data_IF_984633701540
#
_entry.id   IF_984633701540
#
_cell.length_a   1.000
_cell.length_b   1.000
_cell.length_c   1.000
_cell.angle_alpha   90.00
_cell.angle_beta   90.00
_cell.angle_gamma   90.00
#
_symmetry.space_group_name_H-M   'P 1'
#
loop_
_entity.id
_entity.type
_entity.pdbx_description
1 polymer ?
#
# COMPACT_ATOMS: atom_id res chain seq x y z
N UNK A 1 -2.85 11.58 -7.75
CA UNK A 1 -3.49 12.90 -8.33
C UNK A 1 -2.44 14.06 -9.34
N UNK A 2 -2.98 15.25 -9.96
CA UNK A 2 -2.06 15.80 -10.25
C UNK A 2 -2.66 17.24 -10.18
N UNK A 3 -2.39 18.24 -9.41
CA UNK A 3 -1.18 18.05 -8.24
C UNK A 3 -1.01 17.13 -7.59
N UNK A 4 0.26 16.59 -7.43
CA UNK A 4 0.72 15.34 -5.94
C UNK A 4 0.09 16.56 -5.03
N UNK A 5 -0.93 15.55 -4.03
CA UNK A 5 -1.81 16.09 -2.73
C UNK A 5 0.22 15.91 -1.40
N UNK A 6 1.05 17.11 -1.67
CA UNK A 6 2.19 17.03 -0.68
C UNK A 6 1.93 18.34 -0.58
N UNK A 7 1.05 19.18 -0.22
CA UNK A 7 1.06 20.55 1.10
C UNK A 7 -0.11 20.78 1.39
N UNK A 8 -0.82 21.47 2.43
CA UNK A 8 -1.57 21.70 2.78
C UNK A 8 -2.56 22.34 1.94
N UNK A 9 -2.22 23.18 1.18
CA UNK A 9 -3.71 24.09 0.01
C UNK A 9 -3.99 23.03 -1.01
N UNK A 10 -3.82 21.94 -1.43
CA UNK A 10 -3.82 20.81 -2.29
C UNK A 10 -5.02 20.12 -1.45
N UNK A 11 -4.72 19.64 0.30
CA UNK A 11 -5.71 19.23 1.08
C UNK A 11 -6.74 19.84 0.78
N UNK A 12 -6.76 21.36 1.32
CA UNK A 12 -7.95 22.02 1.44
C UNK A 12 -8.80 22.18 0.05
N UNK A 13 -8.15 22.20 -0.93
CA UNK A 13 -8.77 22.47 -2.43
C UNK A 13 -9.34 21.01 -2.30
N UNK A 14 -9.18 19.78 -2.24
CA UNK A 14 -9.64 18.45 -2.37
C UNK A 14 -10.86 18.66 -1.56
N UNK A 15 -10.50 18.63 -0.10
CA UNK A 15 -11.81 18.96 0.80
C UNK A 15 -13.11 19.53 0.49
N UNK A 16 -12.55 20.97 0.22
CA UNK A 16 -13.55 22.14 -0.81
C UNK A 16 -14.59 21.80 -1.31
N UNK A 17 -13.68 20.99 -2.67
CA UNK A 17 -14.24 20.69 -3.89
C UNK A 17 -15.45 19.24 -3.08
N UNK A 18 -14.66 18.71 -2.43
CA UNK A 18 -15.09 17.11 -2.13
C UNK A 18 -17.10 17.44 -1.40
N UNK A 19 -16.66 18.75 -0.49
CA UNK A 19 -17.85 19.27 0.14
C UNK A 19 -19.00 19.85 -0.59
N UNK A 20 -18.30 20.67 -1.58
CA UNK A 20 -19.38 21.25 -2.94
C UNK A 20 -20.00 20.38 -3.62
N UNK A 21 -19.43 19.40 -4.50
CA UNK A 21 -19.76 18.70 -5.40
C UNK A 21 -19.75 16.59 -5.18
N UNK A 22 -19.06 16.27 -4.21
CA UNK A 22 -19.69 15.01 -4.02
C UNK A 22 -20.43 14.58 -2.91
N UNK A 23 -21.40 13.28 -3.24
CA UNK A 23 -22.75 12.91 -2.72
C UNK A 23 -21.66 12.11 -1.38
N UNK A 24 -20.81 11.69 -0.98
CA UNK A 24 -20.52 11.03 -0.42
C UNK A 24 -19.23 11.74 0.30
N UNK A 25 -19.02 11.00 1.82
CA UNK A 25 -17.55 12.00 1.97
C UNK A 25 -16.12 11.39 1.54
N UNK A 26 -15.32 12.29 1.54
CA UNK A 26 -14.49 12.01 0.60
C UNK A 26 -13.17 12.91 1.54
N UNK A 27 -12.04 11.69 2.12
CA UNK A 27 -11.03 12.11 3.18
C UNK A 27 -9.84 11.88 1.92
N UNK A 28 -9.06 12.74 1.60
CA UNK A 28 -7.63 12.90 0.99
C UNK A 28 -6.60 12.58 1.72
N UNK A 29 -5.83 11.40 1.90
CA UNK A 29 -4.70 11.43 2.22
C UNK A 29 -3.54 12.33 2.01
N UNK A 30 -2.34 12.80 2.14
CA UNK A 30 -1.05 13.27 1.97
C UNK A 30 -0.11 12.45 1.60
N UNK A 31 0.60 13.51 0.45
CA UNK A 31 1.80 12.47 0.02
C UNK A 31 2.85 12.66 1.17
N UNK A 32 3.94 11.28 1.47
CA UNK A 32 5.02 11.31 2.37
C UNK A 32 6.42 12.41 1.51
N UNK A 33 6.40 12.02 0.77
CA UNK A 33 7.52 13.10 -0.07
C UNK A 33 7.12 14.15 -1.08
N UNK A 34 7.40 15.17 -0.88
CA UNK A 34 7.17 16.00 -2.19
C UNK A 34 7.40 15.67 -3.55
N UNK A 35 5.81 15.82 -4.23
CA UNK A 35 6.15 15.75 -5.56
C UNK A 35 6.05 13.73 -5.79
N UNK A 36 5.87 12.74 -4.22
CA UNK A 36 6.03 11.71 -4.71
C UNK A 36 7.41 11.62 -5.16
N UNK A 37 8.68 11.89 -5.04
CA UNK A 37 10.08 11.88 -5.47
C UNK A 37 10.80 10.78 -4.75
N UNK A 38 10.32 10.63 -3.03
CA UNK A 38 10.90 9.51 -2.37
C UNK A 38 12.35 10.35 -2.00
N UNK A 39 12.19 11.65 -2.00
CA UNK A 39 13.89 12.04 -1.75
C UNK A 39 13.55 13.47 -0.83
N UNK A 40 12.29 13.98 -0.44
CA UNK A 40 12.23 15.25 0.64
C UNK A 40 10.78 14.81 1.20
N UNK A 41 10.74 15.07 2.50
CA UNK A 41 9.66 15.27 3.14
C UNK A 41 8.75 16.15 2.61
N UNK A 42 7.70 15.96 2.87
CA UNK A 42 6.47 16.65 2.23
C UNK A 42 5.77 17.41 3.70
N UNK A 43 5.15 18.49 3.64
CA UNK A 43 4.85 19.46 5.11
C UNK A 43 3.60 18.27 5.82
N UNK A 44 4.02 16.99 6.38
CA UNK A 44 3.11 16.22 6.74
C UNK A 44 2.26 16.92 7.62
N UNK A 45 2.55 17.72 8.84
CA UNK A 45 2.17 18.05 10.14
C UNK A 45 0.90 19.04 9.50
N UNK A 46 1.19 20.02 8.98
CA UNK A 46 0.17 21.01 8.14
C UNK A 46 -0.68 20.42 7.24
N UNK A 47 -0.13 19.10 6.94
CA UNK A 47 -1.58 18.53 5.95
C UNK A 47 -2.09 17.81 6.69
N UNK A 48 -1.81 17.27 8.04
CA UNK A 48 -2.95 16.75 8.90
C UNK A 48 -3.64 17.83 9.83
N UNK A 49 -3.49 18.97 9.97
CA UNK A 49 -3.66 19.75 10.51
C UNK A 49 -4.70 20.60 9.95
N UNK A 50 -4.62 20.02 8.39
CA UNK A 50 -5.77 20.59 7.27
C UNK A 50 -6.77 19.46 7.22
N UNK A 51 -6.68 18.55 7.81
CA UNK A 51 -7.89 17.20 7.95
C UNK A 51 -7.46 16.00 7.04
N UNK A 52 -6.14 16.30 6.55
CA UNK A 52 -5.76 15.02 6.00
C UNK A 52 -5.65 13.52 7.08
N UNK A 53 -6.47 12.79 6.71
CA UNK A 53 -6.80 11.52 8.23
C UNK A 53 -5.33 10.54 7.96
N UNK A 54 -4.30 10.53 7.05
CA UNK A 54 -3.17 9.26 7.02
C UNK A 54 -2.71 10.26 6.17
N UNK A 55 -1.26 9.61 5.68
CA UNK A 55 -0.43 10.06 4.49
C UNK A 55 -0.07 8.92 4.13
N UNK A 56 0.29 8.73 2.73
CA UNK A 56 0.85 7.54 2.09
C UNK A 56 1.53 8.71 0.79
N UNK A 57 2.58 7.31 -0.04
CA UNK A 57 3.18 7.51 -1.23
C UNK A 57 2.80 6.41 -2.13
N UNK A 58 1.53 6.20 -2.26
CA UNK A 58 0.91 4.64 -3.24
C UNK A 58 1.20 5.47 -4.62
N UNK A 59 0.87 4.07 -4.89
CA UNK A 59 1.45 3.90 -6.56
C UNK A 59 2.99 3.70 -6.37
N UNK A 60 3.51 4.00 -5.40
CA UNK A 60 4.84 3.51 -4.79
C UNK A 60 5.87 3.92 -3.60
N UNK A 61 6.96 3.31 -3.49
CA UNK A 61 7.51 3.14 -1.48
C UNK A 61 8.34 4.31 -2.14
N UNK A 62 8.31 4.60 -0.41
CA UNK A 62 9.25 5.54 0.42
C UNK A 62 10.42 4.32 0.00
N UNK A 63 11.38 4.46 -1.26
CA UNK A 63 12.90 3.40 -0.88
C UNK A 63 13.55 3.73 0.41
N UNK A 64 14.07 4.66 0.62
CA UNK A 64 14.92 5.68 1.33
C UNK A 64 14.24 4.84 3.02
N UNK A 65 14.98 4.09 3.67
CA UNK A 65 14.43 3.68 5.13
C UNK A 65 14.92 4.53 6.14
N UNK A 66 15.27 5.71 5.95
CA UNK A 66 15.74 6.58 7.06
C UNK A 66 14.55 7.51 6.97
N UNK A 67 14.08 7.88 5.23
CA UNK A 67 13.43 8.76 5.11
C UNK A 67 11.33 8.93 5.41
N UNK A 68 11.83 7.52 5.25
CA UNK A 68 10.62 6.39 5.56
C UNK A 68 9.93 6.51 7.29
N UNK A 69 11.35 5.92 7.70
CA UNK A 69 11.51 5.88 9.65
C UNK A 69 10.58 7.40 10.00
N UNK A 70 11.91 8.60 9.67
CA UNK A 70 11.26 9.92 9.68
C UNK A 70 9.89 10.45 9.84
N UNK A 71 9.18 9.88 8.34
CA UNK A 71 7.67 10.11 8.09
C UNK A 71 7.02 9.41 9.12
N UNK A 72 7.12 8.23 9.65
CA UNK A 72 6.20 7.82 10.21
C UNK A 72 6.83 8.08 11.79
N UNK A 73 7.74 9.13 12.25
CA UNK A 73 7.88 9.17 13.38
C UNK A 73 6.74 10.19 13.60
N UNK A 74 6.75 11.47 12.24
CA UNK A 74 5.90 12.48 12.78
C UNK A 74 4.60 12.17 12.41
N UNK A 75 4.39 11.05 12.11
CA UNK A 75 2.71 10.22 11.77
C UNK A 75 2.02 10.13 12.80
N UNK A 76 3.15 9.43 13.71
CA UNK A 76 3.17 8.96 14.78
C UNK A 76 2.92 10.21 15.90
N UNK A 77 3.45 10.91 16.44
CA UNK A 77 3.18 12.34 16.62
C UNK A 77 2.22 13.09 16.16
N UNK A 78 1.56 13.07 15.18
CA UNK A 78 -0.05 13.38 14.50
C UNK A 78 -1.06 12.95 14.93
N UNK A 79 -0.82 11.52 15.33
CA UNK A 79 -1.85 10.68 15.44
C UNK A 79 -2.50 10.13 14.26
N UNK A 80 -1.94 10.05 13.43
CA UNK A 80 -2.30 9.12 12.37
C UNK A 80 -1.70 8.00 10.88
N UNK A 81 -2.83 7.04 10.89
CA UNK A 81 -1.68 6.00 10.16
C UNK A 81 -0.98 6.87 9.03
N UNK A 82 0.60 5.99 8.71
CA UNK A 82 1.26 5.63 7.28
C UNK A 82 0.49 4.42 6.62
N UNK A 83 -0.02 4.62 5.28
CA UNK A 83 -0.25 3.96 4.52
C UNK A 83 0.63 3.41 3.74
N UNK A 84 1.03 2.14 3.25
CA UNK A 84 2.10 1.58 2.35
C UNK A 84 1.69 0.70 1.62
N UNK A 85 1.44 1.25 0.30
CA UNK A 85 1.69 0.49 -1.13
C UNK A 85 3.21 -0.07 -1.05
N UNK A 86 3.34 -1.58 -0.81
CA UNK A 86 4.64 -2.52 -0.26
C UNK A 86 4.81 -2.98 -1.60
N UNK A 87 6.06 -2.09 -2.42
CA UNK A 87 6.74 -2.33 -3.42
C UNK A 87 7.95 -2.00 -3.42
N UNK A 88 8.65 -3.01 -3.99
CA UNK A 88 10.11 -2.65 -3.97
C UNK A 88 10.41 -2.15 -5.70
N UNK A 89 10.75 -0.87 -5.76
CA UNK A 89 10.56 -0.67 -7.34
C UNK A 89 11.60 -0.98 -8.15
N UNK A 90 12.66 -1.23 -7.83
CA UNK A 90 14.08 -1.90 -7.78
C UNK A 90 14.23 -3.35 -8.43
N UNK A 91 13.47 -4.34 -7.48
CA UNK A 91 13.03 -5.45 -7.45
C UNK A 91 11.77 -5.88 -8.74
N UNK A 92 10.97 -4.88 -9.67
CA UNK A 92 9.78 -4.85 -10.18
C UNK A 92 10.61 -5.30 -11.62
N UNK A 93 11.20 -4.81 -11.74
CA UNK A 93 12.57 -4.44 -12.81
C UNK A 93 11.92 -5.26 -14.24
N UNK A 94 10.39 -4.52 -14.44
CA UNK A 94 9.88 -4.04 -15.89
C UNK A 94 8.61 -5.24 -15.71
N UNK A 95 8.78 -6.20 -14.59
CA UNK A 95 7.90 -6.93 -14.15
C UNK A 95 6.45 -6.36 -14.78
N UNK A 96 5.08 -7.25 -15.23
CA UNK A 96 4.04 -6.54 -15.43
C UNK A 96 2.97 -7.59 -14.59
N UNK A 97 3.10 -9.12 -14.24
CA UNK A 97 2.12 -9.88 -13.74
C UNK A 97 2.95 -10.82 -12.90
N UNK A 98 2.90 -11.71 -11.98
CA UNK A 98 3.26 -12.35 -11.07
C UNK A 98 4.38 -13.44 -11.64
N UNK A 99 5.21 -13.79 -10.67
CA UNK A 99 6.28 -14.76 -11.07
C UNK A 99 6.51 -16.42 -10.90
N UNK A 100 5.48 -16.87 -12.18
CA UNK A 100 4.87 -17.72 -11.99
C UNK A 100 5.33 -18.61 -13.84
N UNK A 101 4.94 -19.79 -13.65
CA UNK A 101 5.09 -20.37 -14.76
C UNK A 101 4.07 -20.32 -15.92
N UNK A 102 2.86 -19.75 -15.12
CA UNK A 102 1.61 -19.51 -16.26
C UNK A 102 1.79 -18.18 -17.08
N UNK A 103 2.55 -17.22 -16.23
CA UNK A 103 3.11 -15.95 -17.00
C UNK A 103 4.14 -16.25 -17.36
N UNK A 104 5.04 -16.34 -17.16
CA UNK A 104 6.29 -17.36 -18.37
C UNK A 104 5.70 -17.58 -19.70
N UNK A 105 4.91 -18.78 -19.71
CA UNK A 105 4.69 -18.85 -20.71
C UNK A 105 3.66 -18.14 -21.71
N UNK A 106 3.35 -17.34 -21.38
CA UNK A 106 2.68 -15.83 -22.61
C UNK A 106 3.39 -15.01 -22.02
N UNK A 107 5.06 -15.23 -22.51
CA UNK A 107 5.95 -14.16 -22.48
C UNK A 107 5.95 -13.15 -21.47
N UNK A 108 4.99 -12.87 -20.83
CA UNK A 108 5.02 -11.53 -20.15
C UNK A 108 6.34 -11.85 -18.49
N UNK A 109 7.10 -10.77 -18.21
CA UNK A 109 7.95 -10.83 -17.13
C UNK A 109 7.16 -10.54 -15.75
N UNK A 110 7.67 -11.48 -15.05
CA UNK A 110 6.79 -11.57 -13.65
C UNK A 110 7.36 -10.66 -12.58
N UNK A 111 6.99 -10.12 -11.58
CA UNK A 111 7.27 -9.59 -10.35
C UNK A 111 6.97 -10.78 -8.92
N UNK A 112 8.13 -10.90 -8.30
CA UNK A 112 7.80 -12.26 -7.36
C UNK A 112 7.45 -11.60 -5.91
N UNK A 113 6.93 -12.52 -5.33
CA UNK A 113 6.41 -12.04 -3.31
C UNK A 113 7.23 -10.77 -3.00
N UNK A 114 9.04 -10.94 -3.32
CA UNK A 114 9.32 -10.68 -2.52
C UNK A 114 9.70 -9.10 -3.16
N UNK A 115 9.04 -8.31 -3.73
CA UNK A 115 8.78 -7.16 -4.37
C UNK A 115 8.26 -6.21 -3.06
N UNK A 116 7.00 -7.57 -3.00
CA UNK A 116 5.85 -6.99 -1.64
C UNK A 116 6.64 -7.21 -0.39
N UNK A 117 7.55 -8.71 -0.01
CA UNK A 117 7.34 -8.85 1.38
C UNK A 117 8.49 -7.98 1.80
N UNK A 118 9.15 -8.15 1.11
CA UNK A 118 11.01 -6.95 1.50
C UNK A 118 10.10 -5.39 2.01
N UNK A 119 9.35 -5.21 1.46
CA UNK A 119 8.81 -3.65 1.94
C UNK A 119 8.03 -3.88 3.19
N UNK A 120 7.03 -4.89 2.89
CA UNK A 120 6.02 -5.04 4.25
C UNK A 120 6.67 -5.02 5.82
N UNK A 121 7.72 -6.22 5.33
CA UNK A 121 8.90 -6.33 6.41
C UNK A 121 9.72 -5.22 7.00
N UNK A 122 9.89 -4.51 5.80
CA UNK A 122 11.15 -2.98 6.18
C UNK A 122 10.12 -2.52 7.23
N UNK A 123 8.73 -2.07 6.78
CA UNK A 123 7.65 -0.70 7.29
C UNK A 123 7.44 -1.06 8.54
N UNK A 124 7.08 -2.51 8.75
CA UNK A 124 6.82 -3.02 9.97
C UNK A 124 7.76 -3.33 10.91
N UNK A 125 9.29 -3.69 10.67
CA UNK A 125 10.03 -3.33 11.49
C UNK A 125 9.92 -1.60 11.85
N UNK A 126 10.27 -0.38 10.96
CA UNK A 126 9.97 0.58 11.09
C UNK A 126 8.99 1.24 12.19
N UNK A 127 7.57 0.78 12.18
CA UNK A 127 6.54 1.16 12.59
C UNK A 127 6.86 0.07 14.21
N UNK A 128 7.56 -0.08 14.37
CA UNK A 128 7.47 -1.09 15.68
C UNK A 128 8.66 -0.30 16.60
N UNK A 129 9.72 0.48 15.96
CA UNK A 129 10.62 1.14 16.24
C UNK A 129 10.19 2.69 16.59
N UNK A 130 9.24 3.16 16.15
CA UNK A 130 8.52 4.45 15.69
C UNK A 130 7.23 4.72 16.65
N UNK A 131 6.41 3.46 16.97
CA UNK A 131 5.25 3.37 17.25
C UNK A 131 4.30 3.88 16.61
N UNK A 132 4.40 3.93 15.31
CA UNK A 132 3.66 4.50 13.75
C UNK A 132 2.55 3.76 13.80
N UNK A 133 1.61 4.00 13.70
CA UNK A 133 0.23 3.07 13.17
C UNK A 133 0.38 2.89 11.32
N UNK A 134 0.94 1.71 11.12
CA UNK A 134 1.23 1.40 9.95
C UNK A 134 -0.24 0.36 9.45
N UNK A 135 -0.27 0.75 8.48
CA UNK A 135 -1.80 0.35 7.48
C UNK A 135 -0.75 -0.19 6.13
N UNK A 136 -0.97 -1.44 6.14
CA UNK A 136 -0.23 -1.86 4.97
C UNK A 136 -1.82 -2.45 3.67
N UNK A 137 -1.31 -1.18 2.16
CA UNK A 137 -2.27 -1.63 1.67
C UNK A 137 -2.64 -2.75 0.56
N UNK A 138 -3.45 -2.90 0.23
CA UNK A 138 -3.70 -4.06 -0.98
C UNK A 138 -3.05 -5.39 -0.80
N UNK A 139 -2.82 -5.98 0.22
CA UNK A 139 -2.01 -7.20 0.61
C UNK A 139 -1.76 -8.43 -0.54
N UNK A 140 -1.40 -8.90 -1.11
CA UNK A 140 -1.76 -9.89 -2.06
C UNK A 140 -0.89 -10.99 -1.57
N UNK A 141 0.18 -11.35 -1.22
CA UNK A 141 0.96 -12.12 -0.49
C UNK A 141 0.15 -13.22 0.46
N UNK A 142 1.25 -14.78 0.54
CA UNK A 142 1.23 -15.11 1.73
C UNK A 142 1.89 -14.63 2.62
N UNK A 143 3.55 -14.24 1.87
CA UNK A 143 4.48 -13.25 2.88
C UNK A 143 4.03 -12.26 3.90
N UNK A 144 2.86 -11.55 3.13
CA UNK A 144 2.25 -10.05 4.26
C UNK A 144 1.90 -10.71 5.01
N UNK A 145 0.58 -12.10 4.69
CA UNK A 145 -0.67 -12.32 5.76
C UNK A 145 0.70 -12.70 7.11
N UNK A 146 1.98 -13.32 6.64
CA UNK A 146 2.49 -13.92 7.70
C UNK A 146 3.27 -12.69 8.46
N UNK A 147 3.32 -11.84 7.82
CA UNK A 147 4.67 -10.46 8.48
C UNK A 147 3.52 -9.82 8.91
N UNK A 148 1.76 -9.52 9.34
CA UNK A 148 1.18 -8.84 9.47
C UNK A 148 0.92 -9.69 11.10
N UNK A 149 0.60 -11.40 10.13
CA UNK A 149 0.44 -12.13 11.96
C UNK A 149 1.38 -12.06 12.99
N UNK A 150 2.73 -12.01 12.57
CA UNK A 150 4.20 -12.11 13.35
C UNK A 150 3.94 -10.83 14.13
N UNK A 151 3.85 -9.36 13.33
CA UNK A 151 3.88 -7.73 14.09
C UNK A 151 2.63 -7.66 15.23
N UNK A 152 1.55 -8.16 15.04
CA UNK A 152 0.36 -8.12 15.71
C UNK A 152 0.57 -8.97 17.17
N UNK A 153 1.17 -10.26 16.70
CA UNK A 153 1.75 -11.01 17.95
C UNK A 153 2.86 -10.21 19.05
N UNK A 154 3.59 -9.22 18.08
CA UNK A 154 4.85 -8.61 18.91
C UNK A 154 3.90 -7.39 19.59
N UNK A 155 2.93 -6.62 19.42
CA UNK A 155 1.88 -5.89 19.61
C UNK A 155 2.30 -4.37 18.90
N UNK A 156 2.74 -4.86 17.73
CA UNK A 156 3.33 -3.93 16.38
C UNK A 156 1.66 -3.11 16.42
N UNK A 157 1.70 -2.25 15.96
CA UNK A 157 0.43 -1.39 15.89
C UNK A 157 0.39 -1.24 14.11
N UNK A 158 -0.01 -2.35 13.69
CA UNK A 158 -0.09 -2.68 12.03
C UNK A 158 -1.49 -3.46 12.37
N UNK A 159 -1.95 -2.42 10.92
CA UNK A 159 -3.36 -3.25 10.26
C UNK A 159 -3.17 -3.57 8.75
N UNK A 160 -3.72 -4.17 7.88
CA UNK A 160 -3.68 -4.38 7.14
C UNK A 160 -5.14 -4.59 5.87
N UNK A 161 -4.88 -4.19 4.66
CA UNK A 161 -6.31 -4.65 4.17
C UNK A 161 -6.13 -5.63 2.62
N UNK A 162 -6.61 -6.17 1.94
CA UNK A 162 -6.83 -6.99 0.74
C UNK A 162 -8.00 -6.80 -0.32
N UNK A 163 -7.69 -6.76 -1.30
CA UNK A 163 -8.63 -6.25 -2.17
C UNK A 163 -9.76 -7.43 -3.21
N UNK A 164 -10.62 -7.67 -3.21
CA UNK A 164 -11.30 -8.53 -3.95
C UNK A 164 -10.74 -9.62 -4.70
N UNK A 165 -10.28 -8.89 -5.85
CA UNK A 165 -9.17 -9.75 -7.05
C UNK A 165 -8.05 -10.36 -6.56
N UNK A 166 -7.67 -9.78 -5.56
CA UNK A 166 -6.54 -10.77 -4.84
C UNK A 166 -6.80 -11.88 -4.02
N UNK A 167 -8.16 -11.98 -3.43
CA UNK A 167 -8.33 -12.98 -2.99
C UNK A 167 -9.50 -14.17 -4.00
N UNK A 168 -9.83 -13.52 -4.83
CA UNK A 168 -10.93 -14.51 -6.09
C UNK A 168 -10.03 -14.90 -6.98
N UNK A 169 -9.36 -13.90 -7.72
CA UNK A 169 -8.56 -14.59 -8.78
C UNK A 169 -6.84 -15.01 -8.79
N UNK A 170 -6.52 -15.53 -9.41
CA UNK A 170 -5.14 -16.10 -9.64
C UNK A 170 -4.15 -15.45 -10.79
N UNK A 171 -3.31 -16.02 -10.85
CA UNK A 171 -2.21 -15.70 -11.94
C UNK A 171 -2.72 -16.45 -12.91
N UNK A 172 -3.06 -17.67 -13.07
CA UNK A 172 -3.85 -18.52 -13.92
C UNK A 172 -5.15 -17.77 -14.65
N UNK A 173 -5.78 -17.10 -14.09
CA UNK A 173 -7.26 -16.26 -14.74
C UNK A 173 -6.31 -15.03 -15.94
N UNK A 174 -5.09 -14.76 -15.63
CA UNK A 174 -4.31 -13.65 -16.54
C UNK A 174 -4.52 -14.14 -17.89
N UNK A 175 -5.15 -13.33 -18.83
CA UNK A 175 -5.02 -13.26 -20.14
C UNK A 175 -4.05 -11.87 -20.76
N UNK A 176 -2.78 -12.46 -21.40
CA UNK A 176 -1.81 -11.66 -21.36
C UNK A 176 -2.51 -10.48 -23.29
N UNK A 177 -3.37 -10.72 -23.54
CA UNK A 177 -4.04 -10.19 -24.42
C UNK A 177 -4.94 -8.89 -23.76
N UNK A 178 -5.46 -9.27 -22.33
CA UNK A 178 -6.30 -8.29 -22.05
C UNK A 178 -6.04 -7.52 -20.53
N UNK A 179 -5.85 -6.29 -21.34
CA UNK A 179 -4.89 -5.14 -19.90
C UNK A 179 -5.45 -5.00 -18.64
N UNK A 180 -7.07 -5.22 -18.88
CA UNK A 180 -7.95 -5.70 -17.39
C UNK A 180 -7.02 -6.57 -16.41
N UNK A 181 -6.57 -7.58 -16.76
CA UNK A 181 -5.99 -8.15 -15.69
C UNK A 181 -4.58 -7.40 -15.40
N UNK A 182 -3.88 -6.26 -15.83
CA UNK A 182 -2.87 -5.65 -15.41
C UNK A 182 -3.24 -4.97 -13.75
N UNK A 183 -2.69 -5.09 -13.08
CA UNK A 183 -2.73 -4.64 -11.64
C UNK A 183 -1.61 -4.56 -10.52
N UNK A 184 -1.44 -3.60 -10.10
CA UNK A 184 -0.33 -3.58 -8.85
C UNK A 184 -0.67 -3.27 -7.24
N UNK A 185 -0.54 -4.45 -6.70
CA UNK A 185 -0.22 -5.84 -7.08
C UNK A 185 -0.81 -6.73 -7.71
N UNK A 186 0.24 -7.59 -8.78
CA UNK A 186 -0.53 -8.87 -9.47
C UNK A 186 -1.02 -9.57 -8.66
N UNK A 187 -1.97 -10.17 -9.55
CA UNK A 187 -3.45 -11.67 -9.16
C UNK A 187 -1.85 -12.54 -8.97
N UNK A 188 -1.82 -12.90 -7.38
CA UNK A 188 -0.91 -14.06 -7.52
C UNK A 188 -1.50 -15.63 -7.25
N UNK A 189 -0.24 -16.70 -6.62
CA UNK A 189 -0.80 -17.75 -7.03
C UNK A 189 -1.57 -18.22 -5.99
N UNK A 190 -2.60 -19.42 -6.25
CA UNK A 190 -4.17 -20.06 -5.49
C UNK A 190 -3.10 -20.10 -3.99
N UNK A 191 -2.10 -20.35 -3.74
CA UNK A 191 -1.78 -20.25 -2.41
C UNK A 191 -1.31 -18.92 -1.38
N UNK A 192 -1.19 -17.68 -1.93
CA UNK A 192 -1.56 -16.86 -1.64
C UNK A 192 -2.55 -16.33 -1.43
N UNK A 193 -3.64 -16.28 -2.65
CA UNK A 193 -4.97 -16.41 -2.26
C UNK A 193 -5.92 -17.21 -0.92
N UNK A 194 -5.49 -18.22 -0.89
CA UNK A 194 -5.97 -19.05 0.25
C UNK A 194 -4.93 -18.40 1.80
N UNK A 195 -3.87 -17.58 1.41
CA UNK A 195 -3.39 -17.48 2.38
C UNK A 195 -4.25 -16.19 3.01
N UNK A 196 -4.99 -15.00 2.20
CA UNK A 196 -5.15 -13.46 2.29
C UNK A 196 -7.08 -14.54 2.59
N UNK A 197 -7.53 -15.21 2.59
CA UNK A 197 -8.79 -15.54 2.35
C UNK A 197 -8.80 -16.29 4.35
N UNK A 198 -7.75 -16.84 4.37
CA UNK A 198 -7.56 -17.21 5.92
C UNK A 198 -6.93 -16.40 6.48
N UNK A 199 -6.73 -15.20 6.30
CA UNK A 199 -5.90 -13.94 7.08
C UNK A 199 -7.36 -13.33 7.73
N UNK A 200 -8.21 -13.31 7.17
CA UNK A 200 -9.78 -12.19 6.58
C UNK A 200 -10.22 -13.04 7.56
N UNK A 201 -10.24 -14.26 7.53
CA UNK A 201 -11.19 -15.42 8.22
C UNK A 201 -10.49 -15.26 10.00
N UNK A 202 -9.43 -15.17 10.52
CA UNK A 202 -8.95 -15.21 11.45
C UNK A 202 -8.24 -14.06 11.63
N UNK A 203 -8.77 -12.77 11.62
CA UNK A 203 -8.71 -11.48 11.91
C UNK A 203 -7.42 -10.89 11.80
N UNK A 204 -6.80 -11.37 11.04
CA UNK A 204 -5.32 -11.21 10.56
C UNK A 204 -5.30 -9.82 9.66
N UNK A 205 -6.41 -10.06 8.90
CA UNK A 205 -6.51 -8.78 7.67
C UNK A 205 -8.20 -8.06 8.32
N UNK A 206 -7.49 -6.43 8.12
CA UNK A 206 -8.82 -6.06 8.86
C UNK A 206 -9.54 -5.07 8.27
N UNK A 207 -9.28 -5.06 6.71
CA UNK A 207 -10.02 -4.75 5.58
C UNK A 207 -9.95 -4.86 4.66
N UNK A 208 -11.28 -4.90 3.77
CA UNK A 208 -11.36 -5.38 2.39
C UNK A 208 -11.42 -4.27 1.67
N UNK A 209 -10.70 -3.30 0.70
CA UNK A 209 -10.74 -2.35 0.05
C UNK A 209 -10.64 -2.79 -1.64
N UNK A 210 -11.52 -1.99 -1.98
CA UNK A 210 -11.54 -1.94 -3.84
C UNK A 210 -10.18 -1.53 -4.45
N UNK A 211 -9.74 -1.00 -3.94
CA UNK A 211 -8.26 0.06 -4.56
C UNK A 211 -9.09 -0.01 -6.14
N UNK A 212 -10.27 0.92 -6.41
CA UNK A 212 -10.61 1.34 -7.68
C UNK A 212 -10.18 2.57 -7.58
N UNK A 213 -9.78 2.72 -9.31
CA UNK A 213 -8.57 4.08 -8.87
C UNK A 213 -9.37 4.55 -10.45
#
# INVERSE_FOLDING_TARGET
TKPVTDDRLNIRYVHNKAKAMAPIHVLQAGAITKGQKGKELADIESMVAEGAPAISEDGKSVMDSLLCKEAMKIAAECGVPVMAHCEDIDLVDGGVANDDESIRKQGLRGISNAVEDIIAVRDVMLAGETGAHLHLCHCSTYGSVEIVKQAKKQDIHVTAEVCPHHFTLTSKDVDASDANYKMNPPLRTKKDVEALKRGLRDDIMDVIATDHA
#
